data_IF_884242140365
#
_entry.id   IF_884242140365
#
_cell.length_a   1.000
_cell.length_b   1.000
_cell.length_c   1.000
_cell.angle_alpha   90.00
_cell.angle_beta   90.00
_cell.angle_gamma   90.00
#
_symmetry.space_group_name_H-M   'P 1'
#
loop_
_entity.id
_entity.type
_entity.pdbx_description
1 polymer ?
#
# COMPACT_ATOMS: atom_id res chain seq x y z
N UNK A 1 51.00 36.10 -33.76
CA UNK A 1 51.05 34.34 -32.85
C UNK A 1 50.18 33.41 -33.04
N UNK A 2 49.60 33.26 -34.28
CA UNK A 2 50.10 31.56 -34.38
C UNK A 2 49.32 30.60 -33.77
N UNK A 3 48.54 30.23 -33.65
CA UNK A 3 48.38 28.67 -34.91
C UNK A 3 46.98 28.22 -34.58
N UNK A 4 45.96 27.91 -35.67
CA UNK A 4 44.64 26.65 -35.48
C UNK A 4 45.82 25.64 -35.32
N UNK A 5 44.83 24.64 -35.03
CA UNK A 5 45.06 22.92 -35.22
C UNK A 5 44.02 22.32 -34.33
N UNK A 6 42.79 21.51 -33.88
CA UNK A 6 42.88 20.54 -34.75
C UNK A 6 42.64 19.38 -34.28
N UNK A 7 41.94 17.98 -34.92
CA UNK A 7 41.76 16.28 -34.28
C UNK A 7 42.90 16.00 -34.17
N UNK A 8 42.89 14.68 -33.72
CA UNK A 8 43.38 13.11 -33.93
C UNK A 8 44.60 13.04 -33.78
N UNK A 9 45.18 11.68 -32.46
CA UNK A 9 46.09 10.85 -32.51
C UNK A 9 45.34 9.71 -32.42
N UNK A 10 44.90 8.52 -33.81
CA UNK A 10 45.61 7.53 -34.47
C UNK A 10 46.64 6.70 -33.73
N UNK A 11 46.30 5.70 -33.84
CA UNK A 11 47.15 4.23 -34.27
C UNK A 11 46.41 3.22 -34.87
N UNK A 12 46.12 2.97 -36.18
CA UNK A 12 45.67 1.42 -36.70
C UNK A 12 47.37 1.16 -36.76
N UNK A 13 47.48 -0.52 -36.58
CA UNK A 13 48.19 -1.37 -37.58
C UNK A 13 47.92 -2.61 -37.32
N UNK A 14 47.41 -2.75 -38.82
CA UNK A 14 47.29 -4.72 -39.03
C UNK A 14 48.09 -5.79 -38.75
N UNK A 15 48.28 -6.84 -38.69
CA UNK A 15 48.81 -7.67 -39.93
C UNK A 15 48.73 -9.48 -38.93
N UNK A 16 48.01 -9.95 -40.16
CA UNK A 16 48.15 -11.50 -40.55
C UNK A 16 47.74 -12.86 -39.49
N UNK A 17 46.82 -13.66 -40.33
CA UNK A 17 46.41 -14.68 -40.13
C UNK A 17 47.40 -15.91 -40.46
N UNK A 18 47.87 -16.68 -39.24
CA UNK A 18 48.22 -18.19 -40.11
C UNK A 18 47.92 -19.30 -39.05
N UNK A 19 47.32 -20.49 -39.32
CA UNK A 19 47.17 -21.71 -38.51
C UNK A 19 48.12 -22.45 -37.84
N UNK A 20 47.82 -23.24 -36.51
CA UNK A 20 48.14 -24.34 -36.87
C UNK A 20 47.22 -24.93 -35.46
N UNK A 21 46.78 -26.22 -35.14
CA UNK A 21 46.26 -27.06 -34.79
C UNK A 21 47.05 -27.20 -33.00
N UNK A 22 46.31 -27.42 -31.91
CA UNK A 22 46.66 -28.86 -31.22
C UNK A 22 45.98 -28.22 -29.68
N UNK A 23 45.24 -29.67 -28.93
CA UNK A 23 44.12 -29.77 -28.13
C UNK A 23 44.69 -28.73 -26.92
N UNK A 24 43.27 -28.34 -26.19
CA UNK A 24 43.07 -28.84 -25.08
C UNK A 24 41.64 -28.53 -24.46
N UNK A 25 41.30 -30.06 -24.03
CA UNK A 25 39.62 -29.89 -23.86
C UNK A 25 39.48 -28.75 -22.49
N UNK A 26 38.10 -28.63 -22.15
CA UNK A 26 37.09 -28.79 -20.77
C UNK A 26 36.50 -27.34 -20.65
N UNK A 27 35.08 -27.40 -20.64
CA UNK A 27 33.94 -26.79 -19.96
C UNK A 27 33.83 -25.17 -19.63
N UNK A 28 32.91 -24.35 -20.62
CA UNK A 28 32.06 -23.74 -20.43
C UNK A 28 30.87 -24.16 -21.47
N UNK A 29 30.26 -24.79 -20.94
CA UNK A 29 28.49 -25.00 -21.12
C UNK A 29 27.57 -25.75 -20.32
N UNK A 30 27.45 -25.22 -18.94
CA UNK A 30 26.04 -25.28 -18.41
C UNK A 30 25.80 -24.62 -17.66
N UNK A 31 25.01 -23.41 -18.32
CA UNK A 31 24.58 -22.43 -17.50
C UNK A 31 22.92 -23.01 -17.10
N UNK A 32 22.58 -23.86 -16.01
CA UNK A 32 21.36 -24.56 -15.93
C UNK A 32 20.21 -22.62 -16.02
N UNK A 33 19.50 -22.76 -16.34
CA UNK A 33 18.20 -22.01 -16.94
C UNK A 33 17.67 -21.85 -15.25
N UNK A 34 17.77 -20.42 -14.27
CA UNK A 34 17.43 -20.19 -13.20
C UNK A 34 15.77 -21.02 -13.11
N UNK A 35 16.16 -21.69 -12.05
CA UNK A 35 14.53 -22.43 -11.51
C UNK A 35 13.64 -21.69 -11.33
N UNK A 36 12.56 -21.27 -11.63
CA UNK A 36 11.66 -20.30 -11.09
C UNK A 36 11.24 -21.37 -9.98
N UNK A 37 11.48 -20.66 -8.68
CA UNK A 37 11.16 -21.14 -7.53
C UNK A 37 9.31 -21.26 -7.04
N UNK A 38 8.71 -21.88 -7.90
CA UNK A 38 7.59 -22.12 -7.35
C UNK A 38 7.23 -22.20 -6.07
N UNK A 39 6.59 -21.22 -5.51
CA UNK A 39 6.34 -21.30 -4.33
C UNK A 39 5.45 -22.64 -3.95
N UNK A 40 5.83 -23.11 -3.08
CA UNK A 40 4.88 -24.38 -2.35
C UNK A 40 3.17 -24.30 -2.04
N UNK A 41 2.01 -24.54 -2.77
CA UNK A 41 0.41 -24.07 -2.98
C UNK A 41 0.31 -24.08 -1.54
N UNK A 42 0.47 -24.04 -0.32
CA UNK A 42 0.13 -23.28 1.26
C UNK A 42 1.31 -22.52 1.79
N UNK A 43 2.03 -21.56 1.03
CA UNK A 43 3.00 -20.81 1.77
C UNK A 43 2.24 -19.58 2.09
N UNK A 44 2.04 -18.94 3.39
CA UNK A 44 1.58 -17.76 4.32
C UNK A 44 2.74 -16.45 3.47
N UNK A 45 1.47 -15.97 2.62
CA UNK A 45 2.90 -14.82 1.73
C UNK A 45 3.02 -13.82 2.54
N UNK A 46 2.77 -13.72 3.98
CA UNK A 46 3.51 -12.91 5.34
C UNK A 46 5.32 -13.57 5.31
N UNK A 47 5.53 -14.52 4.65
CA UNK A 47 7.07 -15.45 4.49
C UNK A 47 7.45 -15.32 2.89
N UNK A 48 7.11 -14.80 2.18
CA UNK A 48 7.46 -14.14 0.75
C UNK A 48 8.52 -13.48 0.84
N UNK A 49 9.41 -13.93 0.63
CA UNK A 49 10.36 -12.17 0.05
C UNK A 49 9.89 -11.16 -0.38
N UNK A 50 10.55 -10.37 -0.03
CA UNK A 50 9.87 -8.68 0.24
C UNK A 50 9.44 -8.74 -1.62
N UNK A 51 10.47 -8.66 -2.14
CA UNK A 51 10.02 -8.40 -3.37
C UNK A 51 8.67 -9.00 -3.81
N UNK A 52 8.84 -10.47 -3.41
CA UNK A 52 7.23 -11.22 -4.06
C UNK A 52 6.48 -11.17 -3.62
N UNK A 53 5.96 -10.14 -2.30
CA UNK A 53 4.99 -9.58 -1.06
C UNK A 53 4.11 -8.83 -2.22
N UNK A 54 4.89 -8.12 -2.75
CA UNK A 54 4.16 -6.85 -3.14
C UNK A 54 3.71 -7.01 -4.88
N UNK A 55 3.86 -8.21 -5.57
CA UNK A 55 3.28 -8.81 -6.87
C UNK A 55 2.05 -9.41 -5.73
N UNK A 56 2.11 -10.28 -5.02
CA UNK A 56 0.96 -10.76 -4.38
C UNK A 56 0.17 -10.33 -3.38
N UNK A 57 0.44 -8.92 -3.32
CA UNK A 57 -0.45 -7.88 -2.67
C UNK A 57 -1.61 -7.53 -3.65
N UNK A 58 -0.77 -6.80 -5.00
CA UNK A 58 -1.38 -6.34 -6.19
C UNK A 58 -2.34 -7.46 -6.78
N UNK A 59 -2.46 -8.57 -6.58
CA UNK A 59 -3.10 -10.06 -7.16
C UNK A 59 -4.12 -9.68 -5.91
N UNK A 60 -3.80 -9.99 -4.97
CA UNK A 60 -4.56 -10.10 -3.48
C UNK A 60 -5.76 -8.68 -3.91
N UNK A 61 -5.33 -7.47 -3.70
CA UNK A 61 -6.33 -6.27 -3.76
C UNK A 61 -6.96 -6.30 -4.96
N UNK A 62 -6.32 -6.66 -6.73
CA UNK A 62 -7.22 -6.92 -7.87
C UNK A 62 -8.68 -7.40 -7.41
N UNK A 63 -8.65 -8.33 -6.29
CA UNK A 63 -10.02 -9.48 -6.61
C UNK A 63 -10.94 -8.34 -5.97
N UNK A 64 -11.03 -7.78 -5.45
CA UNK A 64 -11.61 -6.46 -4.78
C UNK A 64 -12.33 -5.52 -5.86
N UNK A 65 -13.18 -5.92 -6.55
CA UNK A 65 -13.80 -4.53 -7.61
C UNK A 65 -13.95 -2.96 -8.04
N UNK A 66 -14.29 -2.89 -6.05
CA UNK A 66 -14.47 -1.51 -5.90
C UNK A 66 -13.11 -1.06 -5.30
N UNK A 67 -12.05 -1.87 -4.97
CA UNK A 67 -11.17 -1.27 -4.42
C UNK A 67 -10.44 -0.49 -6.16
N UNK A 68 -10.33 -1.36 -7.05
CA UNK A 68 -9.40 -1.44 -8.48
C UNK A 68 -10.42 -0.09 -9.10
N UNK A 69 -11.70 0.06 -8.85
CA UNK A 69 -12.32 1.40 -9.59
C UNK A 69 -11.73 2.72 -8.64
N UNK A 70 -11.75 2.82 -6.99
CA UNK A 70 -11.39 3.72 -6.27
C UNK A 70 -9.85 4.23 -7.15
N UNK A 71 -9.30 3.04 -7.15
CA UNK A 71 -7.61 3.46 -7.79
C UNK A 71 -7.55 4.14 -8.50
N UNK A 72 -8.40 3.28 -9.45
CA UNK A 72 -8.27 4.13 -11.09
C UNK A 72 -9.17 5.87 -10.97
N UNK A 73 -10.11 5.68 -10.23
CA UNK A 73 -10.61 6.87 -10.17
C UNK A 73 -10.01 8.00 -9.31
N UNK A 74 -9.23 7.39 -8.30
CA UNK A 74 -8.43 8.55 -7.78
C UNK A 74 -7.30 8.65 -8.30
N UNK A 75 -6.42 8.15 -9.50
CA UNK A 75 -5.94 8.95 -10.29
C UNK A 75 -6.33 9.43 -10.92
N UNK A 76 -7.66 9.69 -11.79
CA UNK A 76 -7.97 10.45 -12.58
C UNK A 76 -8.49 11.82 -11.58
N UNK A 77 -8.76 12.12 -10.13
CA UNK A 77 -8.95 12.83 -9.12
C UNK A 77 -7.67 13.85 -8.88
N UNK A 78 -6.61 12.69 -9.39
CA UNK A 78 -5.07 13.66 -9.19
C UNK A 78 -4.93 14.63 -8.05
N UNK A 79 -5.65 13.96 -6.99
CA UNK A 79 -4.66 14.94 -5.63
C UNK A 79 -3.38 14.68 -5.28
N UNK A 80 -2.90 15.57 -4.63
CA UNK A 80 -1.57 16.04 -4.57
C UNK A 80 -1.20 14.85 -3.11
N UNK A 81 -0.11 14.06 -3.55
CA UNK A 81 0.17 12.56 -2.82
C UNK A 81 -0.68 12.06 -1.81
N UNK A 82 -1.58 11.20 -2.82
CA UNK A 82 -2.85 10.38 -2.38
C UNK A 82 -2.15 9.01 -2.11
N UNK A 83 -3.15 8.72 -1.19
CA UNK A 83 -3.20 7.14 -1.22
C UNK A 83 -4.86 6.77 -0.79
N UNK A 84 -5.18 5.45 -1.52
CA UNK A 84 -6.19 4.45 -1.02
C UNK A 84 -5.43 3.79 0.26
N UNK A 85 -6.26 3.99 1.16
CA UNK A 85 -5.49 3.64 2.65
C UNK A 85 -6.26 2.97 3.44
N UNK A 86 -5.90 2.36 4.79
CA UNK A 86 -6.81 1.94 5.85
C UNK A 86 -7.50 0.62 5.72
N UNK A 87 -8.73 0.18 6.21
CA UNK A 87 -9.63 -0.22 6.53
C UNK A 87 -9.73 -1.35 5.28
N UNK A 88 -10.06 -0.65 3.95
CA UNK A 88 -10.63 -1.79 2.40
C UNK A 88 -9.27 -2.32 2.22
N UNK A 89 -8.31 -1.66 2.17
CA UNK A 89 -6.95 -2.41 1.75
C UNK A 89 -6.54 -3.69 2.84
N UNK A 90 -6.74 -3.48 3.96
CA UNK A 90 -6.16 -4.48 5.20
C UNK A 90 -7.46 -5.37 5.27
N UNK A 91 -8.61 -5.17 5.26
CA UNK A 91 -9.93 -6.13 5.28
C UNK A 91 -9.91 -6.75 3.77
N UNK A 92 -9.15 -6.64 2.56
CA UNK A 92 -9.33 -7.17 1.22
C UNK A 92 -8.02 -8.13 1.44
N UNK A 93 -6.96 -7.88 2.22
CA UNK A 93 -6.65 -8.95 2.82
C UNK A 93 -6.62 -9.39 3.64
N UNK A 94 -7.49 -9.98 4.51
CA UNK A 94 -8.18 -10.72 5.46
C UNK A 94 -9.10 -11.40 4.99
N UNK A 95 -9.98 -10.84 3.69
CA UNK A 95 -11.32 -11.38 3.09
C UNK A 95 -10.13 -12.53 2.20
N UNK A 96 -8.89 -12.78 1.66
CA UNK A 96 -8.43 -13.16 0.88
C UNK A 96 -7.85 -14.54 1.83
N UNK A 97 -7.09 -13.93 3.20
CA UNK A 97 -6.70 -15.31 3.92
C UNK A 97 -7.78 -16.15 4.25
N UNK A 98 -9.03 -15.81 4.80
CA UNK A 98 -10.18 -16.28 4.99
C UNK A 98 -11.40 -16.68 4.31
N UNK A 99 -10.85 -16.73 2.76
CA UNK A 99 -11.54 -17.33 1.83
C UNK A 99 -12.68 -16.72 1.40
N UNK A 100 -13.10 -15.71 2.37
CA UNK A 100 -14.55 -15.07 2.09
C UNK A 100 -14.33 -13.69 0.92
N UNK A 101 -15.78 -13.01 0.07
CA UNK A 101 -15.54 -12.44 -0.27
C UNK A 101 -15.24 -11.16 -0.29
N UNK A 102 -13.96 -10.55 -1.46
CA UNK A 102 -13.28 -9.42 -0.95
C UNK A 102 -13.88 -8.59 -0.36
N UNK A 103 -15.17 -8.23 -0.84
CA UNK A 103 -15.68 -6.84 -0.14
C UNK A 103 -16.58 -6.91 1.15
N UNK A 104 -16.36 -8.54 1.91
CA UNK A 104 -16.46 -8.83 3.39
C UNK A 104 -16.17 -7.56 4.50
N UNK A 105 -17.29 -7.29 4.92
CA UNK A 105 -16.85 -6.12 6.45
C UNK A 105 -16.56 -4.51 6.19
N UNK A 106 -16.00 -4.24 4.87
CA UNK A 106 -15.50 -2.90 4.08
C UNK A 106 -16.74 -2.25 4.66
N UNK A 107 -16.89 -1.01 5.45
CA UNK A 107 -17.72 -0.33 5.74
C UNK A 107 -17.21 1.21 4.47
N UNK A 108 -16.10 1.48 4.06
CA UNK A 108 -15.66 2.49 3.74
C UNK A 108 -14.10 2.63 2.97
N UNK A 109 -13.89 3.15 2.07
CA UNK A 109 -12.83 3.82 0.87
C UNK A 109 -12.16 4.79 1.75
N UNK A 110 -11.15 4.92 2.05
CA UNK A 110 -10.37 5.89 2.79
C UNK A 110 -9.44 6.32 1.67
N UNK A 111 -10.13 7.60 1.47
CA UNK A 111 -9.31 8.21 0.09
C UNK A 111 -8.03 9.67 0.98
N UNK A 112 -7.07 8.94 1.38
CA UNK A 112 -6.44 10.26 2.25
C UNK A 112 -5.43 11.23 0.43
N UNK A 113 -5.08 12.45 1.13
CA UNK A 113 -4.30 13.34 0.40
C UNK A 113 -3.13 13.92 1.51
N UNK A 114 -2.24 15.07 0.51
CA UNK A 114 -1.62 15.96 1.61
C UNK A 114 -1.56 17.15 0.81
N UNK A 115 -2.04 18.27 1.22
CA UNK A 115 -2.05 19.50 0.57
C UNK A 115 -1.87 20.80 1.87
N UNK A 116 -0.50 21.23 1.78
CA UNK A 116 -0.65 22.02 3.01
C UNK A 116 -0.67 23.35 2.36
N UNK A 117 -1.15 23.80 1.06
CA UNK A 117 -1.21 25.06 0.51
C UNK A 117 -2.35 25.91 0.91
N UNK A 118 -3.66 25.03 1.22
CA UNK A 118 -4.77 25.63 1.64
C UNK A 118 -5.35 24.41 2.45
N UNK A 119 -5.22 24.86 3.78
CA UNK A 119 -5.82 23.80 4.94
C UNK A 119 -7.61 24.20 5.35
N UNK A 120 -8.17 25.23 4.83
CA UNK A 120 -9.52 25.25 4.66
C UNK A 120 -10.54 24.40 4.91
N UNK A 121 -11.29 24.21 4.93
CA UNK A 121 -12.77 23.11 5.04
C UNK A 121 -12.97 23.50 3.70
N UNK A 122 -13.01 24.64 3.08
CA UNK A 122 -13.80 24.79 1.50
C UNK A 122 -12.85 24.30 0.64
N UNK A 123 -11.63 23.77 0.69
CA UNK A 123 -10.91 23.41 -0.17
C UNK A 123 -10.94 21.15 0.24
N UNK A 124 -10.78 21.14 1.30
CA UNK A 124 -11.29 19.94 1.48
C UNK A 124 -12.56 19.58 0.83
N UNK A 125 -13.67 20.00 0.90
CA UNK A 125 -14.86 20.17 0.53
C UNK A 125 -15.07 20.09 -0.97
N UNK A 126 -14.39 21.03 -1.63
CA UNK A 126 -14.54 20.72 -3.13
C UNK A 126 -13.34 19.84 -3.64
N UNK A 127 -12.52 19.61 -2.58
CA UNK A 127 -11.76 17.96 -2.86
C UNK A 127 -13.25 16.87 -3.04
N UNK A 128 -14.03 16.57 -2.14
CA UNK A 128 -14.75 15.81 -1.70
C UNK A 128 -15.84 16.13 -2.88
N UNK A 129 -16.16 17.16 -2.94
CA UNK A 129 -17.52 17.02 -4.47
C UNK A 129 -17.05 16.59 -5.54
N UNK A 130 -15.53 17.08 -5.90
CA UNK A 130 -14.95 16.38 -7.16
C UNK A 130 -15.45 15.06 -7.27
N UNK A 131 -14.66 14.65 -6.03
CA UNK A 131 -14.84 13.13 -5.33
C UNK A 131 -16.39 12.75 -5.84
N UNK A 132 -17.23 12.96 -5.61
CA UNK A 132 -18.78 12.38 -4.97
C UNK A 132 -18.72 12.45 -6.93
N UNK A 133 -18.49 13.17 -7.87
CA UNK A 133 -18.86 13.03 -8.66
C UNK A 133 -18.06 12.15 -9.93
N UNK A 134 -16.78 11.81 -9.77
CA UNK A 134 -15.66 10.71 -9.90
C UNK A 134 -16.59 9.07 -9.81
N UNK A 135 -16.95 9.13 -8.73
CA UNK A 135 -16.88 7.77 -7.68
C UNK A 135 -18.62 7.89 -7.70
N UNK A 136 -19.07 8.48 -8.30
CA UNK A 136 -21.09 8.25 -8.89
C UNK A 136 -20.62 6.87 -9.66
N UNK A 137 -21.91 5.73 -9.13
CA UNK A 137 -21.43 4.57 -9.30
C UNK A 137 -20.68 3.24 -9.00
N UNK A 138 -19.43 3.67 -8.35
CA UNK A 138 -18.59 2.77 -7.60
C UNK A 138 -19.26 1.46 -6.99
N UNK A 139 -20.85 1.51 -6.29
CA UNK A 139 -21.64 0.70 -5.69
C UNK A 139 -23.13 0.55 -6.77
N UNK A 140 -22.92 0.05 -7.82
CA UNK A 140 -23.96 0.44 -8.50
C UNK A 140 -24.63 -1.07 -8.89
N UNK A 141 -24.83 -2.15 -7.93
CA UNK A 141 -25.42 -3.37 -7.80
C UNK A 141 -26.49 -3.41 -6.43
N UNK A 142 -27.71 -3.57 -6.24
CA UNK A 142 -28.43 -4.03 -5.48
C UNK A 142 -28.36 -4.67 -4.09
N UNK A 143 -26.96 -5.30 -3.85
CA UNK A 143 -26.41 -5.98 -2.88
C UNK A 143 -25.08 -4.74 -2.18
N UNK A 144 -24.90 -3.25 -2.83
CA UNK A 144 -24.02 -2.68 -2.60
C UNK A 144 -25.01 -1.78 -1.61
N UNK A 145 -24.87 -1.97 -0.32
CA UNK A 145 -24.72 -0.46 0.60
C UNK A 145 -23.18 -0.03 0.29
N UNK A 146 -23.53 0.58 -0.57
CA UNK A 146 -21.76 1.50 -0.78
C UNK A 146 -21.37 1.92 0.04
N UNK A 147 -20.07 1.64 -0.07
CA UNK A 147 -19.43 1.75 1.05
C UNK A 147 -18.43 2.98 0.53
N UNK A 148 -18.64 4.48 1.52
CA UNK A 148 -18.37 5.50 1.07
C UNK A 148 -17.06 6.00 1.07
N UNK A 149 -16.47 6.15 -0.25
CA UNK A 149 -15.33 6.74 -0.66
C UNK A 149 -14.59 8.26 0.43
N UNK A 150 -13.79 8.20 1.88
CA UNK A 150 -13.81 9.43 2.93
C UNK A 150 -12.94 9.73 1.98
N UNK A 151 -12.88 11.01 1.50
CA UNK A 151 -11.41 11.93 0.83
C UNK A 151 -11.36 12.87 2.20
N UNK A 152 -9.66 12.73 2.69
CA UNK A 152 -9.22 13.14 3.51
C UNK A 152 -7.92 14.31 3.37
N UNK A 153 -7.76 15.53 3.56
CA UNK A 153 -6.54 16.28 3.67
C UNK A 153 -5.75 16.08 5.06
N UNK A 154 -4.80 15.22 4.70
CA UNK A 154 -3.92 14.82 5.78
C UNK A 154 -3.20 16.12 6.79
N UNK A 155 -3.39 17.05 6.14
CA UNK A 155 -2.43 18.32 6.08
C UNK A 155 -3.72 19.07 7.24
N UNK A 156 -4.99 19.01 6.85
CA UNK A 156 -6.15 19.51 7.96
C UNK A 156 -6.20 19.08 9.26
N UNK A 157 -5.56 17.66 9.37
CA UNK A 157 -6.41 16.79 10.16
C UNK A 157 -6.47 17.40 11.90
N UNK A 158 -5.20 18.05 12.16
CA UNK A 158 -5.27 18.81 13.40
C UNK A 158 -5.70 19.46 13.72
N UNK A 159 -6.97 20.27 12.65
CA UNK A 159 -7.55 21.78 13.24
C UNK A 159 -8.97 21.25 13.49
N UNK A 160 -9.23 19.95 13.73
CA UNK A 160 -10.60 19.04 13.74
C UNK A 160 -10.53 17.88 14.34
N UNK A 161 -9.31 17.16 14.51
CA UNK A 161 -9.32 16.13 15.07
C UNK A 161 -9.51 15.78 17.03
N UNK A 162 -8.91 16.80 17.58
CA UNK A 162 -9.29 17.15 18.92
C UNK A 162 -10.55 17.76 19.31
N UNK A 163 -11.41 18.22 18.98
CA UNK A 163 -12.70 18.97 18.92
C UNK A 163 -13.37 17.55 18.28
N UNK A 164 -13.28 16.69 18.05
CA UNK A 164 -14.00 15.25 17.73
C UNK A 164 -13.46 14.37 18.54
N UNK A 165 -12.28 13.69 18.86
CA UNK A 165 -11.70 12.61 19.48
C UNK A 165 -11.35 13.19 20.90
N UNK A 166 -11.23 14.46 21.54
CA UNK A 166 -10.79 15.08 22.64
C UNK A 166 -9.81 14.32 22.70
N UNK A 167 -8.30 14.57 22.13
CA UNK A 167 -6.95 14.24 22.37
C UNK A 167 -6.34 14.90 20.88
N UNK A 168 -4.95 15.64 21.70
CA UNK A 168 -4.24 16.58 20.25
C UNK A 168 -3.37 15.23 19.48
N UNK A 169 -3.90 16.15 17.97
CA UNK A 169 -3.34 15.52 17.22
C UNK A 169 -2.11 16.22 16.34
N UNK A 170 -1.33 16.20 16.55
CA UNK A 170 0.11 16.74 15.67
C UNK A 170 -0.34 17.04 14.70
N UNK A 171 0.53 18.22 14.14
CA UNK A 171 0.24 18.05 12.38
C UNK A 171 1.26 17.44 11.98
N UNK A 172 0.50 16.78 10.44
CA UNK A 172 1.48 16.01 10.00
C UNK A 172 1.99 16.34 8.96
N UNK A 173 2.96 16.39 8.46
CA UNK A 173 4.06 16.61 7.35
C UNK A 173 3.85 16.24 5.85
N UNK A 174 3.14 15.07 6.28
CA UNK A 174 2.87 14.25 4.25
C UNK A 174 1.77 13.19 4.80
N UNK A 175 1.21 12.64 3.93
CA UNK A 175 0.15 11.64 4.11
C UNK A 175 0.60 10.78 4.37
N UNK A 176 1.77 10.01 4.51
CA UNK A 176 3.09 9.21 5.67
C UNK A 176 2.53 9.60 6.81
N UNK A 177 2.88 10.54 7.24
CA UNK A 177 2.71 10.80 8.94
C UNK A 177 1.11 10.27 9.26
N UNK A 178 0.41 11.09 8.49
CA UNK A 178 -1.06 10.88 8.78
C UNK A 178 -1.24 9.33 8.73
N UNK A 179 -1.10 8.95 8.07
CA UNK A 179 -1.21 7.13 8.19
C UNK A 179 -0.40 6.55 9.02
N UNK A 180 0.70 6.68 9.35
CA UNK A 180 1.51 6.32 10.73
C UNK A 180 0.52 6.84 12.00
N UNK A 181 0.01 7.69 12.19
CA UNK A 181 -0.86 8.28 13.23
C UNK A 181 -2.10 7.51 13.59
N UNK A 182 -2.61 6.22 12.81
CA UNK A 182 -4.05 5.64 13.02
C UNK A 182 -3.99 4.69 13.74
N UNK A 183 -4.86 4.69 14.79
CA UNK A 183 -5.18 3.91 15.71
C UNK A 183 -4.45 2.58 15.96
N UNK A 184 -4.86 1.93 14.56
CA UNK A 184 -4.07 0.38 14.87
C UNK A 184 -3.02 0.02 13.30
N UNK A 185 -1.67 -0.66 13.58
CA UNK A 185 -1.22 -1.00 12.77
C UNK A 185 -1.42 -1.87 11.77
N UNK A 186 -2.62 -2.57 11.62
CA UNK A 186 -3.89 -2.60 10.56
C UNK A 186 -4.47 -1.94 9.78
N UNK A 187 -4.19 -0.32 10.26
CA UNK A 187 -4.87 0.24 8.94
C UNK A 187 -3.68 1.14 8.45
N UNK A 188 -2.33 1.11 8.73
CA UNK A 188 -0.93 1.25 8.50
C UNK A 188 -0.36 1.13 7.13
N UNK A 189 -1.29 0.93 6.07
CA UNK A 189 -1.37 0.66 4.92
C UNK A 189 -2.00 1.31 3.87
N UNK A 190 -1.20 2.06 2.51
CA UNK A 190 -2.15 2.72 1.29
C UNK A 190 -1.53 1.84 0.22
N UNK A 191 -2.14 2.46 -0.89
CA UNK A 191 -2.11 1.92 -2.04
C UNK A 191 -2.29 3.00 -3.01
N UNK A 192 -1.33 3.37 -3.80
CA UNK A 192 -1.82 4.52 -4.94
C UNK A 192 -1.29 3.98 -6.52
N UNK A 193 -1.86 4.06 -7.38
CA UNK A 193 -1.58 4.32 -8.81
C UNK A 193 -0.77 5.13 -9.24
N UNK A 194 0.57 5.16 -9.56
CA UNK A 194 1.56 6.07 -10.37
C UNK A 194 1.11 6.23 -11.95
N UNK A 195 1.62 7.26 -12.31
CA UNK A 195 1.25 8.18 -13.54
C UNK A 195 1.28 6.19 -14.89
N UNK A 196 2.53 6.05 -14.48
CA UNK A 196 2.83 4.35 -15.43
C UNK A 196 1.91 3.02 -14.97
N UNK A 197 0.73 3.39 -14.66
CA UNK A 197 0.36 2.43 -13.96
C UNK A 197 0.56 0.99 -12.76
N UNK A 198 2.04 1.32 -12.27
CA UNK A 198 2.53 1.01 -11.20
C UNK A 198 2.10 1.19 -10.15
N UNK A 199 2.27 0.26 -9.33
CA UNK A 199 1.30 0.13 -7.81
C UNK A 199 2.65 0.87 -6.67
N UNK A 200 2.57 2.21 -6.00
CA UNK A 200 3.18 2.44 -5.20
C UNK A 200 2.44 1.99 -3.63
N UNK A 201 3.06 1.48 -3.02
CA UNK A 201 2.73 0.49 -1.59
C UNK A 201 3.38 1.22 -0.66
N UNK A 202 2.84 1.86 0.38
CA UNK A 202 3.23 2.56 2.07
C UNK A 202 2.64 1.73 2.84
N UNK A 203 4.00 1.04 3.61
CA UNK A 203 3.29 -0.48 4.79
C UNK A 203 4.68 0.13 5.66
N UNK A 204 4.71 0.82 6.63
CA UNK A 204 5.80 1.30 7.33
C UNK A 204 5.90 0.24 8.06
N UNK A 205 4.81 -0.80 8.72
CA UNK A 205 4.94 -1.92 9.60
C UNK A 205 5.51 -3.28 8.88
N UNK A 206 5.48 -3.36 7.26
CA UNK A 206 5.29 -4.58 6.65
C UNK A 206 4.23 -5.34 6.61
N UNK A 207 4.38 -6.18 5.70
CA UNK A 207 3.12 -7.13 4.93
C UNK A 207 2.55 -8.51 6.23
N UNK A 208 3.89 -8.26 6.96
CA UNK A 208 3.65 -9.79 7.80
C UNK A 208 2.38 -10.00 8.74
N UNK A 209 1.78 -8.69 9.07
CA UNK A 209 0.64 -8.55 10.10
C UNK A 209 0.01 -8.71 9.52
N UNK A 210 -0.86 -8.16 8.19
CA UNK A 210 -1.87 -8.34 7.86
C UNK A 210 -2.33 -9.49 7.14
N UNK A 211 -1.17 -10.60 6.66
CA UNK A 211 -1.12 -11.74 6.11
C UNK A 211 -1.40 -13.30 7.22
N UNK A 212 -0.63 -12.70 8.55
CA UNK A 212 -0.88 -13.01 9.86
C UNK A 212 -2.10 -13.06 10.37
N UNK A 213 -3.08 -12.06 9.94
CA UNK A 213 -4.25 -11.50 10.83
C UNK A 213 -3.86 -11.08 12.25
N UNK A 214 -2.97 -10.51 12.17
CA UNK A 214 -2.71 -10.04 13.45
C UNK A 214 -2.84 -8.09 13.33
N UNK A 215 -3.55 -7.74 14.32
CA UNK A 215 -3.84 -6.63 14.91
C UNK A 215 -3.29 -5.80 16.15
N UNK A 216 -2.66 -5.22 15.76
CA UNK A 216 -1.78 -4.57 17.24
C UNK A 216 -2.83 -2.71 16.92
N UNK A 217 -2.42 -2.09 18.41
CA UNK A 217 -2.55 -1.11 18.78
C UNK A 217 -1.65 -0.10 18.51
N UNK A 218 -1.88 1.31 17.94
CA UNK A 218 -0.86 2.07 17.88
C UNK A 218 -0.97 3.09 19.36
N UNK A 219 -0.50 2.95 20.05
CA UNK A 219 -0.32 3.63 21.42
C UNK A 219 0.37 4.96 21.53
N UNK A 220 0.74 5.83 20.35
CA UNK A 220 1.28 6.76 20.48
C UNK A 220 0.48 7.79 20.44
N UNK A 221 -0.50 7.25 19.35
CA UNK A 221 -1.35 8.30 19.18
C UNK A 221 -3.24 7.71 19.22
N UNK A 222 -3.17 6.56 19.47
CA UNK A 222 -4.75 5.94 20.26
C UNK A 222 -5.27 6.03 20.98
N UNK A 223 -6.50 5.77 20.86
CA UNK A 223 -7.36 5.72 22.01
C UNK A 223 -7.65 4.60 22.44
N UNK A 224 -7.59 4.09 23.33
CA UNK A 224 -7.52 2.59 24.15
C UNK A 224 -9.09 2.07 23.90
N UNK A 225 -10.20 2.82 24.21
CA UNK A 225 -11.10 2.49 23.67
C UNK A 225 -12.04 2.50 22.33
N UNK A 226 -11.52 3.03 21.37
CA UNK A 226 -11.98 3.21 20.36
C UNK A 226 -11.01 2.03 19.40
N UNK A 227 -9.94 1.88 20.40
CA UNK A 227 -9.32 0.86 19.42
C UNK A 227 -9.82 -1.16 19.71
N UNK A 228 -10.31 -0.73 21.15
CA UNK A 228 -11.08 -1.99 22.02
C UNK A 228 -12.24 -2.48 20.87
N UNK A 229 -13.35 -1.37 20.39
CA UNK A 229 -14.76 -1.23 19.75
C UNK A 229 -14.36 -1.54 18.79
N UNK A 230 -13.37 -1.09 17.53
CA UNK A 230 -13.10 -1.57 16.18
C UNK A 230 -12.96 -3.01 16.50
N UNK A 231 -11.62 -3.42 17.30
CA UNK A 231 -11.40 -5.24 17.03
C UNK A 231 -12.61 -5.97 17.50
N UNK A 232 -13.60 -5.98 18.44
CA UNK A 232 -14.48 -6.61 18.98
C UNK A 232 -15.52 -6.68 17.34
N UNK A 233 -15.51 -5.66 16.65
CA UNK A 233 -16.43 -5.39 15.65
C UNK A 233 -15.45 -6.70 14.48
N UNK A 234 -14.38 -6.60 14.55
CA UNK A 234 -13.20 -7.09 13.68
C UNK A 234 -13.84 -8.81 14.07
N UNK A 235 -13.26 -9.02 15.05
CA UNK A 235 -13.55 -10.44 15.63
C UNK A 235 -14.87 -11.20 15.53
N UNK A 236 -15.48 -10.08 15.43
CA UNK A 236 -17.48 -10.66 14.45
C UNK A 236 -17.23 -11.11 13.62
N UNK A 237 -16.11 -10.43 12.45
CA UNK A 237 -16.26 -11.31 10.89
C UNK A 237 -15.21 -12.00 10.51
N UNK A 238 -14.18 -11.86 10.97
CA UNK A 238 -12.46 -12.36 11.01
C UNK A 238 -12.33 -13.69 12.08
N UNK A 239 -12.68 -14.83 11.79
CA UNK A 239 -12.48 -15.73 12.65
C UNK A 239 -10.58 -15.78 13.23
N UNK A 240 -9.84 -15.66 12.12
CA UNK A 240 -8.64 -15.83 12.70
C UNK A 240 -7.74 -14.63 12.56
N UNK A 241 -8.25 -13.62 13.37
CA UNK A 241 -7.92 -12.72 13.74
C UNK A 241 -7.21 -12.75 15.15
N UNK A 242 -6.25 -12.15 15.39
CA UNK A 242 -5.07 -12.23 16.44
C UNK A 242 -4.86 -10.77 17.01
N UNK A 243 -5.67 -10.60 18.03
CA UNK A 243 -6.07 -9.07 18.31
C UNK A 243 -5.00 -8.99 19.29
N UNK A 244 -3.77 -7.91 19.36
CA UNK A 244 -3.04 -7.73 20.43
C UNK A 244 -3.39 -6.68 21.45
N UNK A 245 -3.48 -6.74 22.72
CA UNK A 245 -3.97 -6.23 23.44
C UNK A 245 -3.25 -4.67 23.52
N UNK A 246 -4.06 -3.83 24.30
CA UNK A 246 -3.52 -2.49 24.28
C UNK A 246 -1.96 -2.80 25.36
N UNK A 247 -0.72 -1.98 25.34
CA UNK A 247 0.60 -2.39 25.97
C UNK A 247 0.47 -2.62 27.71
N UNK A 248 -0.39 -2.06 28.32
CA UNK A 248 -0.79 -2.40 29.59
C UNK A 248 -0.90 -3.28 29.60
N UNK A 249 -1.62 -4.13 29.53
CA UNK A 249 -2.50 -5.83 29.21
C UNK A 249 -1.05 -6.57 28.52
N UNK A 250 -1.10 -7.77 29.50
CA UNK A 250 0.29 -9.23 29.07
C UNK A 250 -1.02 -9.85 28.03
N UNK A 251 -2.13 -10.07 28.11
CA UNK A 251 -3.36 -11.17 27.42
C UNK A 251 -3.79 -10.73 26.24
N UNK A 252 -3.88 -11.67 24.96
CA UNK A 252 -4.80 -11.20 23.66
C UNK A 252 -5.56 -10.65 23.79
N UNK A 253 -6.72 -9.72 23.14
CA UNK A 253 -8.46 -9.65 23.41
C UNK A 253 -9.10 -11.04 22.83
N UNK A 254 -9.55 -11.66 23.19
CA UNK A 254 -10.69 -12.07 22.99
C UNK A 254 -12.38 -12.02 23.42
N UNK A 255 -12.92 -11.90 22.55
CA UNK A 255 -14.78 -11.71 22.47
C UNK A 255 -15.51 -12.85 22.28
#
# INVERSE_FOLDING_TARGET
MHIVTDESIVSKLHINLSQSSSSTHHHLNNLAPLKTYCNPPNMNPAHLPLGKQLPHLRKTLSTNGTLLRVLSHAQELALPNWYLAGGAVSQTIWNSVSGLPAETGISDYDLVYFDASDTSYEAEDAAIRRGRDVFAGVGATAADVAADVEIRNQARVHLWYESRFGAPCPRHESVEAGIDSWISTSAMIGVRLEAGGEWSVYAPRGLSDFYKMVVRPNPTVGDRRAYEQKARRWLGIWKGLTVMPWPENQTPLTF
#
